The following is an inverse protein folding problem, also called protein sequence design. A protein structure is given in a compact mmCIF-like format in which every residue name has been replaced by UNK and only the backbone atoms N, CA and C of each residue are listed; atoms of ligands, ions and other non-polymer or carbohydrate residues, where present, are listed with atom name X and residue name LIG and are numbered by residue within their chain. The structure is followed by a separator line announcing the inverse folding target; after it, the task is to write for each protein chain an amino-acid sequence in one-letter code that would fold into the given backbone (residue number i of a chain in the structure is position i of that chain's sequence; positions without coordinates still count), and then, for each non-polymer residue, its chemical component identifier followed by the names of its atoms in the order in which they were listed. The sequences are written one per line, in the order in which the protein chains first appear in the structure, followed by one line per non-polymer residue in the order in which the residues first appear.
data_IF_586172514374
#
_entry.id   IF_586172514374
#
_cell.length_a   1.000
_cell.length_b   1.000
_cell.length_c   1.000
_cell.angle_alpha   90.00
_cell.angle_beta   90.00
_cell.angle_gamma   90.00
#
_symmetry.space_group_name_H-M   'P 1'
#
loop_
_entity.id
_entity.type
_entity.pdbx_description
1 polymer ?
#
# COMPACT_ATOMS: atom_id res chain seq x y z
N UNK A 1 12.24 -4.23 9.66
CA UNK A 1 10.69 -3.58 9.20
C UNK A 1 10.84 -2.33 9.21
N UNK A 2 11.77 -1.52 8.29
CA UNK A 2 11.79 -0.08 8.43
C UNK A 2 11.55 0.12 6.66
N UNK A 3 11.64 -0.79 5.51
CA UNK A 3 10.96 -0.31 4.50
C UNK A 3 9.66 0.00 3.87
N UNK A 4 8.76 -1.00 4.95
CA UNK A 4 7.33 -0.72 4.37
C UNK A 4 6.88 0.53 5.60
N UNK A 5 7.35 0.51 6.17
CA UNK A 5 6.70 2.22 7.09
C UNK A 5 7.21 3.40 6.32
N UNK A 6 8.35 3.24 5.91
CA UNK A 6 8.98 3.97 4.65
C UNK A 6 7.85 4.26 3.68
N UNK A 7 7.34 3.33 3.03
CA UNK A 7 6.78 3.77 1.75
C UNK A 7 5.40 3.64 2.49
N UNK A 8 4.76 3.65 3.34
CA UNK A 8 3.42 3.76 4.26
C UNK A 8 3.83 5.39 4.53
N UNK A 9 4.63 5.95 4.93
CA UNK A 9 4.66 7.25 5.42
C UNK A 9 4.90 8.10 3.53
N UNK A 10 5.38 7.43 2.79
CA UNK A 10 5.48 8.58 1.23
C UNK A 10 4.09 7.97 1.28
N UNK A 11 3.31 7.45 0.68
CA UNK A 11 2.25 7.56 0.28
C UNK A 11 1.13 8.38 1.21
N UNK A 12 1.54 8.85 2.57
CA UNK A 12 0.67 9.66 3.33
C UNK A 12 1.39 10.79 2.92
N UNK A 13 2.42 11.51 2.64
CA UNK A 13 2.95 12.32 2.23
C UNK A 13 2.57 13.14 1.10
N UNK A 14 2.23 11.83 0.07
CA UNK A 14 1.56 12.30 -1.14
C UNK A 14 0.12 12.69 -1.09
N UNK A 15 -0.16 12.36 -0.26
CA UNK A 15 -1.76 13.14 0.11
C UNK A 15 -1.55 14.46 1.05
N UNK A 16 -0.71 14.84 1.31
CA UNK A 16 -0.88 15.75 1.71
C UNK A 16 0.05 16.86 0.53
N UNK A 17 1.06 16.06 -0.10
CA UNK A 17 1.08 17.09 -1.07
C UNK A 17 0.13 17.46 -2.23
N UNK A 18 -0.74 16.73 -2.03
CA UNK A 18 -1.81 17.22 -3.00
C UNK A 18 -1.79 15.74 -4.41
N UNK A 19 -0.72 15.13 -4.81
CA UNK A 19 -0.39 14.33 -5.42
C UNK A 19 -1.30 13.61 -5.63
N UNK A 20 -1.41 12.72 -4.04
CA UNK A 20 -2.39 11.47 -4.25
C UNK A 20 -3.83 11.73 -3.61
N UNK A 21 -4.76 11.51 -4.87
CA UNK A 21 -6.14 11.86 -4.56
C UNK A 21 -6.97 10.85 -4.17
N UNK A 22 -8.26 11.25 -3.55
CA UNK A 22 -9.36 9.87 -3.06
C UNK A 22 -10.01 9.39 -3.66
N UNK A 23 -9.83 8.12 -4.02
CA UNK A 23 -10.74 7.14 -4.85
C UNK A 23 -11.68 6.44 -4.34
N UNK A 24 -11.77 6.23 -3.03
CA UNK A 24 -12.50 5.68 -2.56
C UNK A 24 -13.56 6.40 -1.75
N UNK A 25 -14.88 5.78 -1.59
CA UNK A 25 -16.37 6.03 -0.84
C UNK A 25 -17.19 6.65 -1.73
N UNK A 26 -18.61 7.08 -1.03
CA UNK A 26 -19.47 7.64 -2.53
C UNK A 26 -19.00 8.77 -2.85
N UNK A 27 -18.93 9.82 -2.77
CA UNK A 27 -17.33 10.89 -3.49
C UNK A 27 -16.65 10.40 -4.27
N UNK A 28 -16.05 9.44 -4.45
CA UNK A 28 -15.28 8.85 -5.53
C UNK A 28 -15.79 8.10 -6.54
N UNK A 29 -17.43 7.83 -6.55
CA UNK A 29 -18.32 7.15 -7.72
C UNK A 29 -17.59 7.78 -8.91
N UNK A 30 -18.20 9.30 -9.43
CA UNK A 30 -17.82 9.64 -10.49
C UNK A 30 -17.19 10.10 -10.71
N UNK A 31 -15.69 10.29 -10.24
CA UNK A 31 -14.61 11.62 -10.06
C UNK A 31 -13.78 11.52 -8.70
N UNK A 32 -12.48 12.06 -8.97
CA UNK A 32 -11.48 11.66 -7.99
C UNK A 32 -11.76 13.17 -6.98
N UNK A 33 -11.19 13.07 -5.81
CA UNK A 33 -11.46 14.16 -5.27
C UNK A 33 -10.25 14.52 -4.17
N UNK A 34 -9.98 15.86 -3.51
CA UNK A 34 -8.49 16.15 -3.55
C UNK A 34 -8.61 15.39 -1.40
N UNK A 35 -7.49 15.05 -1.56
CA UNK A 35 -7.65 14.20 0.11
C UNK A 35 -6.71 13.94 0.34
N UNK A 36 -6.02 15.58 1.40
CA UNK A 36 -4.85 16.07 2.24
C UNK A 36 -4.76 14.51 3.63
N UNK A 37 -5.70 13.73 4.00
CA UNK A 37 -6.06 13.17 5.14
C UNK A 37 -6.37 11.56 4.22
N UNK A 38 -5.03 10.68 4.20
CA UNK A 38 -5.04 9.23 3.57
C UNK A 38 -5.66 8.60 4.61
N UNK A 39 -6.92 7.76 3.90
CA UNK A 39 -7.39 6.93 4.08
C UNK A 39 -6.88 5.12 3.95
N UNK A 40 -6.48 4.91 5.07
CA UNK A 40 -5.63 3.78 5.30
C UNK A 40 -6.21 2.17 4.64
N UNK A 41 -7.84 2.52 4.84
CA UNK A 41 -8.64 1.38 3.72
C UNK A 41 -8.69 1.47 2.88
N UNK A 42 -8.29 2.55 1.70
CA UNK A 42 -8.16 2.58 0.21
C UNK A 42 -6.48 1.92 -0.22
N UNK A 43 -6.10 1.69 0.73
CA UNK A 43 -4.67 0.81 0.57
C UNK A 43 -4.26 -0.58 0.57
N UNK A 44 -3.86 -1.37 0.16
CA UNK A 44 -2.99 -2.52 0.30
C UNK A 44 -2.09 -3.35 -0.41
N UNK A 45 -0.81 -3.41 0.62
CA UNK A 45 0.26 -3.65 0.39
C UNK A 45 0.34 -4.94 0.21
N UNK A 46 1.24 -5.55 -1.16
CA UNK A 46 2.31 -6.48 -1.16
C UNK A 46 3.44 -6.87 -1.41
N UNK A 47 4.69 -7.15 -0.91
CA UNK A 47 5.84 -7.18 -1.07
C UNK A 47 5.94 -7.83 -2.46
N UNK A 48 6.85 -7.64 -3.35
CA UNK A 48 7.19 -8.11 -4.69
C UNK A 48 8.77 -8.67 -4.89
N UNK A 49 9.97 -7.89 -3.89
CA UNK A 49 11.35 -8.33 -3.82
C UNK A 49 11.53 -8.35 -2.07
N UNK A 50 12.38 -9.05 -2.26
CA UNK A 50 13.13 -10.47 -3.00
C UNK A 50 12.31 -11.72 -2.73
N UNK A 51 11.10 -12.16 -1.96
CA UNK A 51 10.76 -12.97 -2.48
C UNK A 51 9.27 -12.55 -2.25
N UNK A 52 8.35 -12.59 -3.45
CA UNK A 52 7.09 -12.34 -3.41
C UNK A 52 5.74 -13.01 -2.45
N UNK A 53 5.32 -12.07 -1.68
CA UNK A 53 3.98 -12.15 -1.23
C UNK A 53 3.04 -12.37 -1.94
N UNK A 54 2.96 -14.06 -2.49
CA UNK A 54 2.16 -14.43 -3.19
C UNK A 54 0.61 -15.60 -3.01
N UNK A 55 0.69 -15.83 -1.08
CA UNK A 55 -0.10 -16.36 -0.40
C UNK A 55 -1.73 -15.26 -0.42
N UNK A 56 -2.75 -15.77 -0.26
CA UNK A 56 -3.52 -14.82 0.40
C UNK A 56 -3.30 -14.52 1.87
N UNK A 57 -2.67 -14.83 2.95
CA UNK A 57 -2.69 -14.11 4.21
C UNK A 57 -1.27 -13.57 4.21
N UNK A 58 -0.55 -13.65 3.15
CA UNK A 58 0.87 -12.77 2.97
C UNK A 58 0.85 -11.60 2.15
N UNK A 59 0.26 -11.71 1.12
CA UNK A 59 -0.01 -10.62 -0.46
C UNK A 59 -1.24 -9.70 -0.40
N UNK A 60 -2.11 -9.86 0.65
CA UNK A 60 -3.00 -8.69 0.67
C UNK A 60 -3.10 -7.80 2.32
N UNK A 61 -1.68 -7.19 2.77
CA UNK A 61 -1.81 -6.53 3.42
C UNK A 61 -2.17 -4.78 3.83
N UNK A 62 -3.41 -4.63 4.88
CA UNK A 62 -3.89 -3.18 4.79
C UNK A 62 -2.67 -2.81 5.68
N UNK A 63 -2.80 -1.15 5.57
CA UNK A 63 -2.21 -0.09 6.44
C UNK A 63 -2.18 -0.08 7.55
N UNK A 64 -0.72 -0.42 8.28
CA UNK A 64 -0.81 -0.73 9.89
C UNK A 64 -0.84 -1.73 10.48
N UNK A 65 -1.09 -2.91 9.36
CA UNK A 65 -0.78 -4.34 10.03
C UNK A 65 0.13 -4.37 10.29
N UNK A 66 0.59 -5.55 11.61
CA UNK A 66 1.83 -5.91 12.20
C UNK A 66 2.48 -6.41 10.40
N UNK A 67 3.97 -6.03 10.33
CA UNK A 67 4.42 -6.69 9.63
C UNK A 67 5.52 -7.83 9.52
N UNK A 68 5.99 -8.53 10.69
CA UNK A 68 6.24 -9.26 11.35
C UNK A 68 5.94 -10.37 10.67
N UNK A 69 4.56 -10.96 10.49
CA UNK A 69 3.85 -12.32 9.79
C UNK A 69 4.26 -12.46 8.12
N UNK A 70 4.26 -11.13 7.75
CA UNK A 70 4.81 -11.36 6.24
C UNK A 70 6.09 -10.68 5.63
N UNK A 71 6.70 -9.66 6.48
CA UNK A 71 8.49 -9.62 5.82
C UNK A 71 9.09 -10.59 6.84
N UNK A 72 9.01 -11.22 7.56
CA UNK A 72 9.79 -12.30 8.32
C UNK A 72 10.35 -13.15 7.42
N UNK A 73 12.26 -13.49 7.76
CA UNK A 73 12.69 -14.47 6.64
C UNK A 73 12.57 -13.86 5.46
N UNK A 74 12.48 -12.77 4.96
CA UNK A 74 12.43 -12.49 4.06
C UNK A 74 13.57 -11.55 3.49
N UNK A 75 14.04 -10.96 4.08
CA UNK A 75 15.45 -10.32 3.94
C UNK A 75 16.57 -11.22 3.99
N UNK A 76 17.22 -11.27 2.75
CA UNK A 76 18.10 -12.49 2.40
C UNK A 76 19.55 -11.62 2.04
N UNK A 77 20.78 -11.97 3.26
CA UNK A 77 21.88 -11.30 3.05
C UNK A 77 22.25 -11.92 1.68
N UNK A 78 23.25 -10.82 1.34
CA UNK A 78 23.76 -10.77 -0.31
C UNK A 78 23.02 -10.90 -1.36
N UNK A 79 21.55 -11.37 -1.50
CA UNK A 79 20.99 -11.26 -2.82
C UNK A 79 19.61 -10.33 -2.64
N UNK A 80 19.25 -10.01 -1.52
CA UNK A 80 17.94 -9.80 -1.18
C UNK A 80 17.40 -8.21 0.06
N UNK A 81 18.68 -7.19 -0.16
CA UNK A 81 18.62 -5.87 0.33
C UNK A 81 17.88 -5.27 -0.05
N UNK A 82 17.19 -5.31 -1.40
CA UNK A 82 16.06 -4.39 -2.05
C UNK A 82 14.84 -4.85 -1.33
N UNK A 83 14.18 -3.82 -0.95
CA UNK A 83 12.53 -4.16 -0.36
C UNK A 83 11.94 -3.37 -2.14
N UNK A 84 10.85 -4.54 -2.71
CA UNK A 84 10.15 -3.84 -3.49
C UNK A 84 8.89 -4.39 -2.67
N UNK A 85 7.87 -3.47 -3.03
CA UNK A 85 6.01 -3.07 -2.49
C UNK A 85 5.57 -2.60 -3.88
N UNK A 86 4.51 -3.76 -4.20
CA UNK A 86 3.19 -3.52 -4.87
C UNK A 86 2.04 -2.93 -4.25
N UNK A 87 1.47 -1.55 -4.16
CA UNK A 87 0.91 -0.70 -4.05
C UNK A 87 -0.87 -0.88 -4.66
N UNK A 88 -2.00 -2.12 -4.26
CA UNK A 88 -2.91 -1.64 -4.39
C UNK A 88 -3.98 -0.63 -4.02
N UNK A 89 -4.47 -0.01 -4.57
CA UNK A 89 -5.72 1.35 -4.37
C UNK A 89 -6.70 0.95 -5.06
N UNK A 90 -7.52 0.97 -3.74
CA UNK A 90 -9.25 0.79 -4.06
C UNK A 90 -10.08 1.62 -5.01
N UNK A 91 -10.37 1.77 -5.87
CA UNK A 91 -11.29 2.77 -6.75
C UNK A 91 -12.94 1.84 -6.43
N UNK A 92 -13.29 2.81 -6.19
CA UNK A 92 -15.06 3.11 -6.02
C UNK A 92 -15.16 3.97 -7.84
N UNK A 93 -15.92 2.63 -8.94
CA UNK A 93 -16.36 3.17 -10.07
C UNK A 93 -17.75 2.90 -9.86
N UNK A 94 -18.46 3.72 -10.51
CA UNK A 94 -19.81 4.02 -11.47
C UNK A 94 -19.98 3.56 -12.73
N UNK A 95 -20.19 1.99 -12.70
CA UNK A 95 -20.54 1.48 -14.21
C UNK A 95 -22.25 2.61 -14.40
N UNK A 96 -22.41 2.97 -16.14
CA UNK A 96 -22.92 3.77 -16.13
C UNK A 96 -23.87 2.31 -16.77
#
# INVERSE_FOLDING_TARGET
QAALLAAQRLQYRLHRAGIAWGTSGSGALCGRYPMPVMRKSQYRWQMTQPVPATTPMTGCNPTGRSSILWESLRELPAAGENFGFLLWRKRNCCLL
#
